data_IF_988972187526
#
_entry.id   IF_988972187526
#
_cell.length_a   1.000
_cell.length_b   1.000
_cell.length_c   1.000
_cell.angle_alpha   90.00
_cell.angle_beta   90.00
_cell.angle_gamma   90.00
#
_symmetry.space_group_name_H-M   'P 1'
#
loop_
_entity.id
_entity.type
_entity.pdbx_description
1 polymer ?
#
# COMPACT_ATOMS: atom_id res chain seq x y z
N UNK A 1 -61.95 -37.91 20.15
CA UNK A 1 -61.33 -38.86 18.56
C UNK A 1 -59.95 -38.20 19.03
N UNK A 2 -59.24 -38.12 18.76
CA UNK A 2 -57.61 -37.39 18.97
C UNK A 2 -57.16 -37.30 17.52
N UNK A 3 -56.50 -36.31 17.34
CA UNK A 3 -55.24 -36.34 16.51
C UNK A 3 -54.26 -35.18 17.45
N UNK A 4 -53.13 -36.43 17.30
CA UNK A 4 -51.73 -36.11 17.71
C UNK A 4 -50.68 -35.23 17.04
N UNK A 5 -50.30 -34.03 17.90
CA UNK A 5 -49.05 -33.79 17.45
C UNK A 5 -47.92 -34.06 17.31
N UNK A 6 -47.14 -33.73 16.27
CA UNK A 6 -46.13 -34.26 15.58
C UNK A 6 -44.60 -32.69 15.33
N UNK A 7 -44.39 -32.00 16.54
CA UNK A 7 -43.41 -30.92 16.21
C UNK A 7 -42.10 -31.43 16.72
N UNK A 8 -41.51 -31.82 15.64
CA UNK A 8 -39.88 -32.32 16.35
C UNK A 8 -38.88 -30.93 15.56
N UNK A 9 -38.46 -30.87 17.25
CA UNK A 9 -37.76 -29.21 17.29
C UNK A 9 -36.21 -29.65 17.18
N UNK A 10 -35.88 -28.65 15.72
CA UNK A 10 -34.90 -28.93 15.40
C UNK A 10 -33.77 -27.88 16.57
N UNK A 11 -33.02 -28.69 16.78
CA UNK A 11 -32.53 -28.45 17.92
C UNK A 11 -31.48 -26.83 17.95
N UNK A 12 -31.18 -25.77 18.56
CA UNK A 12 -30.60 -24.93 18.80
C UNK A 12 -29.04 -25.10 17.81
N UNK A 13 -28.36 -26.23 18.06
CA UNK A 13 -27.12 -26.50 17.93
C UNK A 13 -26.99 -26.86 16.41
N UNK A 14 -28.20 -27.37 15.33
CA UNK A 14 -28.31 -27.90 14.31
C UNK A 14 -28.05 -26.58 13.50
N UNK A 15 -28.49 -25.21 13.67
CA UNK A 15 -28.71 -23.90 13.34
C UNK A 15 -27.12 -23.46 13.44
N UNK A 16 -26.45 -23.25 14.68
CA UNK A 16 -24.86 -22.44 14.55
C UNK A 16 -24.08 -23.74 13.59
N UNK A 17 -24.16 -25.26 13.26
CA UNK A 17 -23.69 -26.20 12.39
C UNK A 17 -23.86 -25.37 11.10
N UNK A 18 -24.95 -25.23 10.77
CA UNK A 18 -25.54 -25.16 9.59
C UNK A 18 -24.98 -23.15 9.20
N UNK A 19 -25.10 -22.61 9.94
CA UNK A 19 -24.74 -21.11 9.65
C UNK A 19 -22.88 -21.29 9.64
N UNK A 20 -22.56 -21.91 10.61
CA UNK A 20 -20.73 -21.94 10.82
C UNK A 20 -19.85 -22.68 9.14
N UNK A 21 -21.40 -23.76 8.72
CA UNK A 21 -20.71 -24.55 7.73
C UNK A 21 -20.93 -23.23 6.24
N UNK A 22 -22.02 -22.42 6.32
CA UNK A 22 -22.48 -21.69 5.15
C UNK A 22 -21.68 -20.39 5.34
N UNK A 23 -20.76 -19.55 6.74
CA UNK A 23 -19.75 -18.67 6.32
C UNK A 23 -18.71 -19.28 6.14
N UNK A 24 -18.10 -20.20 6.31
CA UNK A 24 -16.98 -21.14 5.84
C UNK A 24 -16.84 -21.03 4.25
N UNK A 25 -18.09 -21.52 4.03
CA UNK A 25 -18.11 -22.06 2.56
C UNK A 25 -18.09 -20.71 1.16
N UNK A 26 -19.06 -19.77 1.72
CA UNK A 26 -18.99 -18.41 1.41
C UNK A 26 -16.96 -17.64 1.67
N UNK A 27 -16.51 -17.94 2.64
CA UNK A 27 -15.36 -17.73 2.62
C UNK A 27 -14.30 -17.99 1.53
N UNK A 28 -14.29 -19.19 1.52
CA UNK A 28 -13.51 -20.35 0.65
C UNK A 28 -13.54 -19.87 -0.24
N UNK A 29 -15.25 -20.01 -1.26
CA UNK A 29 -15.70 -19.97 -2.31
C UNK A 29 -15.00 -18.50 -2.89
N UNK A 30 -15.31 -17.22 -1.89
CA UNK A 30 -14.57 -15.69 -2.03
C UNK A 30 -13.13 -15.61 -2.33
N UNK A 31 -12.74 -16.25 -1.57
CA UNK A 31 -11.01 -16.21 -1.78
C UNK A 31 -10.82 -16.67 -2.46
N UNK A 32 -11.18 -18.11 -3.44
CA UNK A 32 -10.69 -19.15 -4.50
C UNK A 32 -11.41 -18.52 -5.98
N UNK A 33 -12.49 -17.40 -5.56
CA UNK A 33 -12.30 -16.97 -6.95
C UNK A 33 -12.06 -15.56 -7.04
N UNK A 34 -11.49 -14.64 -5.99
CA UNK A 34 -10.80 -13.49 -5.65
C UNK A 34 -9.19 -14.07 -6.31
N UNK A 35 -8.66 -15.65 -5.64
CA UNK A 35 -7.18 -16.16 -6.34
C UNK A 35 -7.52 -16.65 -7.79
N UNK A 36 -8.23 -16.62 -8.76
CA UNK A 36 -8.09 -16.47 -10.05
C UNK A 36 -8.19 -16.15 -11.26
N UNK A 37 -9.44 -14.16 -10.51
CA UNK A 37 -8.99 -13.34 -11.03
C UNK A 37 -7.98 -12.55 -10.81
N UNK A 38 -7.13 -12.52 -9.78
CA UNK A 38 -5.94 -12.33 -9.75
C UNK A 38 -5.07 -12.94 -10.65
N UNK A 39 -4.87 -13.68 -11.32
CA UNK A 39 -4.13 -14.62 -12.02
C UNK A 39 -3.42 -13.79 -12.76
N UNK A 40 -3.63 -12.60 -13.34
CA UNK A 40 -3.45 -12.15 -14.60
C UNK A 40 -2.72 -10.85 -14.49
N UNK A 41 -2.62 -10.36 -13.78
CA UNK A 41 -2.25 -9.42 -13.74
C UNK A 41 -0.36 -9.20 -13.82
N UNK A 42 0.42 -10.03 -13.42
CA UNK A 42 1.85 -10.34 -13.36
C UNK A 42 2.28 -10.81 -14.62
N UNK A 43 3.18 -9.72 -14.81
CA UNK A 43 4.59 -10.09 -15.87
C UNK A 43 5.50 -10.03 -14.96
N UNK A 44 6.08 -11.85 -16.08
CA UNK A 44 7.66 -12.47 -15.90
C UNK A 44 8.61 -11.11 -16.17
N UNK A 45 9.46 -11.01 -15.48
CA UNK A 45 10.44 -10.06 -15.10
C UNK A 45 11.72 -10.33 -16.22
N UNK A 46 11.83 -11.53 -16.67
CA UNK A 46 12.47 -11.89 -17.60
C UNK A 46 12.00 -11.85 -19.04
N UNK A 47 11.02 -12.60 -19.43
CA UNK A 47 10.43 -12.63 -20.76
C UNK A 47 9.44 -11.83 -21.15
N UNK A 48 8.84 -10.93 -20.05
CA UNK A 48 7.71 -10.66 -20.03
C UNK A 48 6.27 -10.94 -20.46
N UNK A 49 6.27 -12.19 -20.53
CA UNK A 49 5.14 -12.83 -20.73
C UNK A 49 4.20 -13.42 -19.70
N UNK A 50 2.82 -13.29 -19.06
CA UNK A 50 1.94 -13.39 -18.03
C UNK A 50 2.25 -14.56 -16.96
N UNK A 51 2.57 -13.99 -16.07
CA UNK A 51 2.41 -15.17 -14.75
C UNK A 51 1.24 -16.05 -14.20
N UNK A 52 1.52 -17.10 -14.31
CA UNK A 52 0.15 -17.67 -13.86
C UNK A 52 0.47 -18.17 -12.18
N UNK A 53 -0.53 -18.13 -11.04
CA UNK A 53 -0.12 -18.66 -10.21
C UNK A 53 -0.87 -20.76 -10.02
N UNK A 54 0.14 -21.39 -9.68
CA UNK A 54 -0.30 -22.77 -9.18
C UNK A 54 0.42 -23.32 -8.47
N UNK A 55 -0.36 -24.07 -7.26
CA UNK A 55 0.13 -24.60 -6.52
C UNK A 55 1.32 -23.90 -5.66
N UNK A 56 1.30 -22.54 -5.63
CA UNK A 56 2.29 -21.52 -4.41
C UNK A 56 3.46 -21.01 -5.50
N UNK A 57 3.50 -21.16 -7.06
CA UNK A 57 4.42 -20.97 -7.76
C UNK A 57 4.13 -20.11 -8.84
N UNK A 58 4.83 -19.08 -9.18
CA UNK A 58 4.13 -18.11 -10.68
C UNK A 58 4.83 -18.82 -11.29
N UNK A 59 4.21 -19.31 -12.44
CA UNK A 59 5.36 -19.84 -13.51
C UNK A 59 4.95 -18.73 -14.85
N UNK A 60 5.44 -18.46 -15.87
CA UNK A 60 5.22 -18.15 -17.32
C UNK A 60 5.48 -19.48 -18.37
N UNK A 61 4.75 -19.08 -19.80
CA UNK A 61 4.95 -19.99 -20.64
C UNK A 61 6.53 -20.52 -21.12
N UNK A 62 7.30 -19.78 -20.50
CA UNK A 62 8.53 -19.62 -21.33
C UNK A 62 9.31 -20.32 -19.69
N UNK A 63 8.85 -21.21 -18.53
CA UNK A 63 9.04 -21.91 -17.92
C UNK A 63 10.15 -20.76 -16.56
N UNK A 64 10.02 -20.11 -16.53
CA UNK A 64 10.40 -19.01 -15.35
C UNK A 64 9.46 -19.54 -14.29
N UNK A 65 10.23 -19.38 -13.07
CA UNK A 65 9.26 -19.80 -11.73
C UNK A 65 9.59 -19.29 -10.77
N UNK A 66 8.87 -18.51 -9.94
CA UNK A 66 9.22 -17.61 -8.80
C UNK A 66 7.94 -18.15 -7.60
N UNK A 67 8.65 -18.74 -6.33
CA UNK A 67 7.81 -19.24 -5.18
C UNK A 67 7.39 -17.94 -4.84
N UNK A 68 6.11 -18.54 -4.12
CA UNK A 68 5.37 -17.62 -3.36
C UNK A 68 6.08 -18.06 -1.59
N UNK A 69 6.62 -17.10 -1.10
CA UNK A 69 7.20 -17.09 0.11
C UNK A 69 6.22 -17.16 1.45
N UNK A 70 6.41 -17.78 2.05
CA UNK A 70 5.69 -18.55 3.55
C UNK A 70 4.94 -17.65 4.41
N UNK A 71 5.55 -16.48 3.61
CA UNK A 71 4.84 -14.76 4.10
C UNK A 71 3.34 -14.64 3.28
N UNK A 72 3.41 -14.78 1.81
CA UNK A 72 2.47 -14.84 1.23
C UNK A 72 2.97 -13.70 0.16
N UNK A 73 4.27 -13.58 0.00
CA UNK A 73 4.58 -12.39 -1.51
C UNK A 73 5.63 -13.08 -2.21
N UNK A 74 5.77 -12.21 -3.67
CA UNK A 74 6.45 -13.13 -4.49
C UNK A 74 7.25 -12.18 -4.57
N UNK A 75 8.82 -12.70 -4.89
CA UNK A 75 9.97 -11.81 -4.72
C UNK A 75 10.48 -12.03 -6.79
N UNK A 76 9.86 -10.90 -7.55
CA UNK A 76 9.89 -10.72 -8.87
C UNK A 76 11.17 -9.55 -9.47
N UNK A 77 12.01 -9.19 -8.03
CA UNK A 77 13.30 -8.22 -8.32
C UNK A 77 14.74 -9.05 -8.77
N UNK A 78 14.79 -9.05 -9.87
CA UNK A 78 15.89 -9.32 -10.80
C UNK A 78 16.96 -9.19 -10.27
N UNK A 79 17.98 -10.30 -10.04
CA UNK A 79 19.49 -10.01 -8.90
C UNK A 79 20.23 -9.07 -9.70
N UNK A 80 20.38 -8.96 -11.69
CA UNK A 80 20.84 -8.35 -12.30
C UNK A 80 20.48 -6.88 -11.91
N UNK A 81 19.73 -6.03 -11.25
CA UNK A 81 19.13 -4.91 -11.16
C UNK A 81 19.40 -4.47 -9.80
N UNK A 82 20.46 -5.47 -8.95
CA UNK A 82 20.36 -5.07 -7.69
C UNK A 82 21.54 -4.14 -7.41
N UNK A 83 21.76 -2.81 -7.32
CA UNK A 83 22.73 -1.70 -6.47
C UNK A 83 22.73 -1.96 -5.32
N UNK A 84 22.34 -2.16 -4.25
CA UNK A 84 22.49 -2.40 -3.13
C UNK A 84 21.95 -4.32 -2.40
N UNK A 85 22.68 -4.50 -1.55
CA UNK A 85 22.28 -5.91 -0.68
C UNK A 85 21.13 -5.86 -0.25
N UNK A 86 20.57 -4.57 0.42
CA UNK A 86 19.51 -4.29 1.32
C UNK A 86 18.90 -2.91 0.47
N UNK A 87 17.95 -3.47 -0.61
CA UNK A 87 17.58 -1.68 -1.07
C UNK A 87 16.27 -1.52 -0.44
N UNK A 88 16.03 -0.14 -0.05
CA UNK A 88 14.59 0.32 0.78
C UNK A 88 15.16 0.65 1.91
N UNK A 89 13.74 0.50 2.96
CA UNK A 89 13.72 0.90 4.36
C UNK A 89 14.65 0.12 5.00
N UNK A 90 15.14 0.29 6.05
CA UNK A 90 15.66 -0.41 7.60
C UNK A 90 14.60 -1.44 7.97
N UNK A 91 14.67 -2.17 8.29
CA UNK A 91 14.04 -2.90 9.49
C UNK A 91 13.14 -1.69 10.74
N UNK A 92 14.09 -0.92 11.26
CA UNK A 92 14.00 0.02 12.17
C UNK A 92 13.02 0.99 11.58
N UNK A 93 12.97 1.01 10.41
CA UNK A 93 12.12 2.38 9.75
C UNK A 93 10.97 1.78 9.47
N UNK A 94 11.20 0.41 8.91
CA UNK A 94 9.23 -0.39 8.58
C UNK A 94 8.72 -0.84 10.14
N UNK A 95 9.56 -1.13 11.19
CA UNK A 95 8.79 -1.26 12.57
C UNK A 95 8.10 0.37 13.38
N UNK A 96 9.64 1.30 13.36
CA UNK A 96 8.74 2.66 13.63
C UNK A 96 7.77 2.73 12.94
N UNK A 97 7.56 3.14 11.44
CA UNK A 97 6.42 3.49 10.74
C UNK A 97 5.36 2.49 10.87
N UNK A 98 5.40 1.36 11.06
CA UNK A 98 4.18 0.25 11.46
C UNK A 98 3.37 0.88 12.73
N UNK A 99 4.28 0.90 13.91
CA UNK A 99 3.67 1.48 14.98
C UNK A 99 3.11 2.84 15.20
N UNK A 100 3.57 3.70 14.70
CA UNK A 100 3.54 5.06 14.41
C UNK A 100 1.48 5.12 13.71
N UNK A 101 1.43 4.34 12.39
CA UNK A 101 0.99 4.35 11.44
C UNK A 101 -0.69 3.46 12.88
N UNK A 102 -0.52 2.56 13.18
CA UNK A 102 -1.17 1.31 13.54
C UNK A 102 -1.67 1.98 14.39
N UNK A 103 -1.42 3.17 15.40
CA UNK A 103 -1.67 4.20 16.41
C UNK A 103 -2.59 4.95 15.76
N UNK A 104 -2.81 5.38 14.76
CA UNK A 104 -3.88 5.92 14.29
C UNK A 104 -3.69 7.49 13.55
N UNK A 105 -2.24 7.95 13.96
CA UNK A 105 -2.14 8.94 13.57
C UNK A 105 -1.94 10.07 12.21
N UNK A 106 -2.26 8.74 11.53
CA UNK A 106 -2.57 9.34 10.09
C UNK A 106 -3.69 8.78 9.09
N UNK A 107 -4.52 8.26 10.17
CA UNK A 107 -5.76 7.65 9.90
C UNK A 107 -6.48 8.93 9.03
N UNK A 108 -6.59 10.41 9.31
CA UNK A 108 -6.99 11.13 8.42
C UNK A 108 -7.03 10.72 7.37
N UNK A 109 -5.83 10.58 6.41
CA UNK A 109 -5.15 10.36 5.61
C UNK A 109 -5.44 9.44 4.35
N UNK A 110 -5.27 7.96 5.55
CA UNK A 110 -6.23 6.57 4.75
C UNK A 110 -7.41 6.96 4.57
N UNK A 111 -7.96 7.97 5.54
CA UNK A 111 -9.54 7.43 5.42
C UNK A 111 -9.76 8.71 3.87
N UNK A 112 -8.89 9.38 3.66
CA UNK A 112 -9.30 10.17 2.55
C UNK A 112 -8.93 9.63 0.88
N UNK A 113 -7.56 8.67 1.06
CA UNK A 113 -7.52 8.05 0.16
C UNK A 113 -8.90 7.24 -0.30
N UNK A 114 -9.18 6.82 0.56
CA UNK A 114 -10.16 5.29 0.96
C UNK A 114 -11.24 5.66 0.03
N UNK A 115 -11.80 7.11 0.66
CA UNK A 115 -12.96 7.33 0.21
C UNK A 115 -12.94 7.92 -1.15
N UNK A 116 -11.67 8.19 -1.65
CA UNK A 116 -11.61 8.81 -3.17
C UNK A 116 -11.66 7.50 -4.20
N UNK A 117 -11.03 6.18 -3.73
CA UNK A 117 -10.61 5.02 -4.64
C UNK A 117 -12.29 4.82 -4.78
N UNK A 118 -13.12 4.51 -3.34
CA UNK A 118 -14.50 4.64 -3.56
C UNK A 118 -15.67 5.17 -4.58
N UNK A 119 -14.89 6.24 -4.46
CA UNK A 119 -15.61 7.26 -5.61
C UNK A 119 -15.39 7.00 -6.84
N UNK A 120 -14.43 6.49 -7.69
CA UNK A 120 -13.58 6.15 -8.87
C UNK A 120 -14.70 4.51 -9.18
N UNK A 121 -15.22 4.16 -8.25
CA UNK A 121 -15.33 2.69 -8.59
C UNK A 121 -14.86 2.10 -9.74
N UNK A 122 -13.19 2.02 -9.63
CA UNK A 122 -12.04 0.99 -10.15
C UNK A 122 -12.41 -0.05 -9.80
N UNK A 123 -11.91 -1.03 -10.36
CA UNK A 123 -11.62 -2.81 -10.33
C UNK A 123 -10.52 -2.88 -9.44
N UNK A 124 -9.14 -2.94 -10.17
CA UNK A 124 -7.50 -3.13 -10.63
C UNK A 124 -7.13 -1.70 -9.60
N UNK A 125 -6.27 -2.42 -8.48
CA UNK A 125 -5.19 -1.13 -8.35
C UNK A 125 -3.85 -1.63 -8.20
N UNK A 126 -2.78 -0.94 -8.16
CA UNK A 126 -1.28 -1.23 -8.45
C UNK A 126 -0.66 -0.14 -7.46
N UNK A 127 -0.44 -0.14 -6.50
CA UNK A 127 0.16 0.29 -4.87
C UNK A 127 1.47 0.31 -5.53
N UNK A 128 1.98 1.34 -5.82
CA UNK A 128 3.83 1.29 -5.67
C UNK A 128 4.70 1.98 -5.04
N UNK A 129 5.60 1.50 -4.06
CA UNK A 129 6.17 1.82 -2.81
C UNK A 129 5.30 1.51 -2.02
N UNK A 130 4.46 -0.16 -1.72
CA UNK A 130 3.39 0.25 -0.85
C UNK A 130 4.01 -0.41 0.64
N UNK A 131 4.99 -0.09 0.50
CA UNK A 131 5.81 -0.21 2.40
C UNK A 131 5.07 -1.93 2.60
N UNK A 132 5.12 -1.96 4.45
CA UNK A 132 4.81 -2.82 5.69
C UNK A 132 2.78 -2.68 5.08
N UNK A 133 2.67 -1.80 4.18
CA UNK A 133 1.06 -2.25 3.37
C UNK A 133 -0.12 -1.88 4.17
N UNK A 134 0.14 -0.40 4.71
CA UNK A 134 -0.65 0.15 5.73
C UNK A 134 -2.20 0.87 4.99
N UNK A 135 -1.66 1.37 4.12
CA UNK A 135 -2.43 2.22 2.86
C UNK A 135 -3.08 1.47 1.89
N UNK A 136 -2.01 0.26 1.26
CA UNK A 136 -2.75 -0.91 0.10
C UNK A 136 -3.38 -1.43 0.78
N UNK A 137 -3.70 -2.14 2.42
CA UNK A 137 -4.79 -3.13 2.75
C UNK A 137 -5.84 -2.00 2.69
N UNK A 138 -5.81 -0.61 3.30
CA UNK A 138 -7.52 -0.27 3.52
C UNK A 138 -7.66 -0.04 1.80
N UNK A 139 -7.17 0.28 1.31
CA UNK A 139 -7.34 0.54 -0.10
C UNK A 139 -8.30 -0.96 -1.10
N UNK A 140 -7.61 -1.83 -0.69
CA UNK A 140 -7.75 -3.12 -1.23
C UNK A 140 -9.50 -3.49 -0.75
N UNK A 141 -9.86 -2.90 0.65
CA UNK A 141 -11.10 -3.19 0.45
C UNK A 141 -12.87 -2.49 -0.39
N UNK A 142 -11.93 -1.55 -0.87
CA UNK A 142 -13.05 -1.00 -1.84
C UNK A 142 -12.09 -1.12 -3.26
N UNK A 143 -11.76 -2.30 -3.40
CA UNK A 143 -11.66 -3.12 -5.29
C UNK A 143 -11.33 -4.00 -5.12
N UNK A 144 -11.77 -5.10 -6.66
CA UNK A 144 -11.49 -6.48 -6.76
C UNK A 144 -10.20 -7.47 -6.45
N UNK A 145 -9.60 -6.19 -7.27
CA UNK A 145 -8.15 -6.90 -7.81
C UNK A 145 -7.24 -5.63 -6.82
N UNK A 146 -6.05 -6.08 -6.10
CA UNK A 146 -4.82 -5.12 -5.61
C UNK A 146 -3.67 -5.97 -5.64
N UNK A 147 -2.87 -5.08 -6.17
CA UNK A 147 -1.23 -5.36 -6.07
C UNK A 147 -0.48 -4.10 -5.80
N UNK A 148 0.53 -4.90 -4.32
CA UNK A 148 1.58 -4.21 -3.40
C UNK A 148 2.75 -4.37 -4.62
N UNK A 149 3.38 -3.17 -4.63
CA UNK A 149 5.24 -3.65 -4.98
C UNK A 149 6.03 -2.47 -4.38
N UNK A 150 6.85 -3.21 -3.52
CA UNK A 150 7.73 -2.31 -2.83
C UNK A 150 9.31 -2.97 -3.02
N UNK A 151 10.13 -2.09 -2.79
CA UNK A 151 11.97 -2.89 -3.42
C UNK A 151 12.41 -3.35 -1.48
N UNK A 152 11.47 -3.10 -0.83
CA UNK A 152 12.32 -3.20 0.50
C UNK A 152 11.57 -4.87 0.91
N UNK A 153 12.35 -6.03 0.93
CA UNK A 153 11.89 -6.97 1.18
C UNK A 153 10.72 -6.77 2.25
N UNK A 154 11.90 -6.18 3.25
CA UNK A 154 11.29 -6.85 4.99
C UNK A 154 9.74 -6.21 5.13
N UNK A 155 9.74 -4.92 4.49
CA UNK A 155 8.48 -4.11 4.58
C UNK A 155 7.19 -5.03 4.15
N UNK A 156 7.42 -5.54 2.66
CA UNK A 156 6.80 -6.50 2.02
C UNK A 156 6.13 -7.60 2.84
N UNK A 157 6.95 -8.16 3.66
CA UNK A 157 7.36 -9.56 3.82
C UNK A 157 6.12 -9.43 5.62
N UNK A 158 6.13 -7.81 5.97
CA UNK A 158 5.24 -7.57 7.17
C UNK A 158 3.89 -7.49 6.35
N UNK A 159 3.77 -6.79 5.00
CA UNK A 159 2.42 -6.51 4.70
C UNK A 159 2.34 -7.88 4.07
N UNK A 160 2.27 -8.58 3.47
CA UNK A 160 2.02 -10.16 3.09
C UNK A 160 1.99 -11.21 4.61
N UNK A 161 2.21 -10.50 5.55
CA UNK A 161 1.96 -11.08 7.04
C UNK A 161 0.01 -10.90 7.81
N UNK A 162 0.26 -9.99 7.15
CA UNK A 162 -1.06 -8.69 7.91
C UNK A 162 -2.09 -9.15 6.86
N UNK A 163 -2.05 -9.03 5.67
CA UNK A 163 -3.31 -8.91 4.61
C UNK A 163 -2.82 -10.05 3.76
N UNK A 164 -4.06 -10.91 3.58
CA UNK A 164 -3.67 -11.81 2.76
C UNK A 164 -4.75 -11.59 1.62
N UNK A 165 -5.54 -10.55 1.17
CA UNK A 165 -6.37 -9.99 0.20
C UNK A 165 -5.73 -8.85 -1.53
N UNK A 166 -4.21 -9.15 -1.05
CA UNK A 166 -3.22 -8.30 -1.76
C UNK A 166 -2.30 -9.03 -2.76
N UNK A 167 -2.01 -9.16 -3.88
CA UNK A 167 -0.63 -9.55 -3.91
C UNK A 167 0.91 -8.91 -3.82
N UNK A 168 1.07 -9.44 -3.10
CA UNK A 168 2.63 -8.85 -2.96
C UNK A 168 3.72 -9.34 -3.22
N UNK A 169 4.26 -8.00 -3.56
CA UNK A 169 5.26 -8.39 -4.72
C UNK A 169 6.68 -7.35 -4.69
N UNK A 170 7.66 -8.45 -4.22
CA UNK A 170 8.71 -7.31 -4.03
C UNK A 170 9.66 -7.50 -5.44
N UNK A 171 9.54 -6.06 -5.77
CA UNK A 171 9.92 -5.64 -7.07
C UNK A 171 10.28 -3.97 -7.28
N UNK A 172 10.63 -3.37 -8.45
CA UNK A 172 11.41 -2.01 -8.86
C UNK A 172 10.06 -1.35 -9.58
N UNK A 173 10.05 -0.22 -9.20
CA UNK A 173 9.58 0.69 -9.49
C UNK A 173 9.96 0.94 -11.11
N UNK A 174 11.01 0.87 -11.08
CA UNK A 174 11.77 1.09 -12.20
C UNK A 174 11.23 0.16 -13.75
N UNK A 175 11.25 -1.17 -13.41
CA UNK A 175 10.44 -2.20 -13.75
C UNK A 175 8.86 -2.63 -13.12
N UNK A 176 8.17 -2.40 -13.37
CA UNK A 176 7.03 -3.01 -12.55
C UNK A 176 6.46 -4.34 -13.11
N UNK A 177 6.64 -5.37 -12.87
CA UNK A 177 6.42 -6.63 -12.96
C UNK A 177 4.99 -6.86 -12.68
N UNK A 178 3.72 -5.93 -13.96
CA UNK A 178 2.62 -5.68 -14.33
C UNK A 178 2.30 -5.98 -15.14
N UNK A 179 1.80 -6.38 -15.72
CA UNK A 179 1.40 -6.31 -17.20
C UNK A 179 0.67 -5.13 -18.10
N UNK A 180 0.79 -4.64 -19.25
CA UNK A 180 0.60 -3.43 -19.62
C UNK A 180 -0.89 -3.71 -20.19
N UNK A 181 -1.64 -1.97 -19.91
CA UNK A 181 -3.01 -1.76 -20.25
C UNK A 181 -4.17 -2.64 -19.35
N UNK A 182 -3.54 -3.34 -17.94
CA UNK A 182 -4.46 -3.88 -17.12
C UNK A 182 -4.90 -3.06 -15.64
N UNK A 183 -4.54 -2.09 -15.26
CA UNK A 183 -4.81 -1.19 -14.13
C UNK A 183 -5.62 0.07 -14.17
N UNK A 184 -6.67 -0.17 -13.56
CA UNK A 184 -7.48 1.17 -13.32
C UNK A 184 -7.13 2.01 -12.52
N UNK A 185 -6.53 2.14 -11.65
CA UNK A 185 -5.23 2.88 -10.60
C UNK A 185 -4.51 2.25 -10.20
N UNK A 186 -3.34 3.40 -10.19
CA UNK A 186 -1.68 3.48 -9.67
C UNK A 186 -1.76 4.89 -8.68
N UNK A 187 -1.71 3.89 -7.65
CA UNK A 187 -1.19 4.56 -6.47
C UNK A 187 0.54 5.08 -6.10
N UNK A 188 1.09 6.35 -5.59
CA UNK A 188 1.85 6.36 -5.10
C UNK A 188 1.85 7.51 -4.00
N UNK A 189 2.22 6.96 -2.59
CA UNK A 189 2.11 7.52 -1.71
C UNK A 189 3.52 7.58 -1.00
N UNK A 190 4.56 9.10 -0.92
CA UNK A 190 5.80 9.38 -0.54
C UNK A 190 6.65 8.44 -1.17
N UNK A 191 5.98 7.78 -2.36
CA UNK A 191 7.05 6.67 -3.20
C UNK A 191 7.75 7.56 -4.41
N UNK A 192 8.82 7.05 -5.12
CA UNK A 192 9.26 7.91 -6.59
C UNK A 192 8.06 7.17 -7.34
N UNK A 193 8.00 8.18 -8.25
CA UNK A 193 6.68 8.25 -9.42
C UNK A 193 7.41 8.09 -10.80
N UNK A 194 7.50 6.32 -10.89
CA UNK A 194 8.01 5.74 -12.57
C UNK A 194 7.05 6.00 -13.68
N UNK A 195 6.87 7.24 -14.10
CA UNK A 195 6.03 7.54 -14.88
C UNK A 195 5.86 6.86 -15.98
N UNK A 196 6.93 6.33 -17.13
CA UNK A 196 6.87 5.77 -18.14
C UNK A 196 6.65 4.12 -17.97
N UNK A 197 6.53 3.81 -17.05
CA UNK A 197 5.64 2.17 -16.25
C UNK A 197 4.59 2.74 -15.51
N UNK A 198 4.11 3.46 -15.14
CA UNK A 198 3.01 3.61 -14.65
C UNK A 198 1.92 4.08 -16.07
N UNK A 199 2.36 4.73 -16.73
CA UNK A 199 1.59 4.84 -18.16
C UNK A 199 1.68 3.44 -19.04
N UNK A 200 2.64 2.49 -18.70
CA UNK A 200 2.57 1.11 -19.46
C UNK A 200 1.93 0.46 -18.61
N UNK A 201 1.33 0.66 -17.53
CA UNK A 201 0.38 -0.65 -16.96
C UNK A 201 -1.10 -0.32 -16.63
N UNK A 202 -1.29 1.21 -16.90
CA UNK A 202 -2.55 1.93 -16.61
C UNK A 202 -3.45 2.06 -17.89
N UNK A 203 -4.23 1.34 -18.32
CA UNK A 203 -5.76 1.37 -19.14
C UNK A 203 -5.65 2.39 -19.69
N UNK A 204 -6.22 2.50 -20.56
CA UNK A 204 -6.78 3.76 -21.29
C UNK A 204 -7.40 4.60 -20.30
N UNK A 205 -7.27 5.85 -19.96
CA UNK A 205 -7.81 6.53 -18.89
C UNK A 205 -8.00 6.42 -17.39
N UNK A 206 -6.87 5.80 -17.70
CA UNK A 206 -6.53 4.95 -15.77
C UNK A 206 -6.02 6.67 -15.07
N UNK A 207 -6.29 6.18 -13.90
CA UNK A 207 -5.62 6.92 -12.95
C UNK A 207 -4.73 7.16 -12.50
N UNK A 208 -3.57 7.84 -12.14
CA UNK A 208 -2.64 8.28 -11.04
C UNK A 208 -3.32 8.89 -9.86
N UNK A 209 -2.90 8.10 -8.41
CA UNK A 209 -3.27 8.85 -7.14
C UNK A 209 -2.05 8.79 -6.34
N UNK A 210 -1.27 10.21 -6.31
CA UNK A 210 0.03 11.02 -6.40
C UNK A 210 -0.74 11.73 -4.94
N UNK A 211 0.43 10.82 -3.82
CA UNK A 211 0.33 11.87 -1.73
C UNK A 211 1.93 11.95 -1.68
N UNK A 212 2.20 13.18 -1.48
CA UNK A 212 2.88 13.67 -0.74
C UNK A 212 3.30 14.93 0.58
N UNK A 213 4.16 15.20 0.71
CA UNK A 213 4.07 16.18 1.93
C UNK A 213 3.77 17.30 1.52
N UNK A 214 2.77 18.05 1.90
CA UNK A 214 2.44 19.64 1.75
C UNK A 214 3.50 20.57 2.06
N UNK A 215 3.25 21.39 1.67
CA UNK A 215 4.66 22.81 2.27
C UNK A 215 4.25 23.01 3.83
N UNK A 216 3.64 22.87 4.12
CA UNK A 216 3.75 23.02 5.98
C UNK A 216 3.70 21.35 6.87
N UNK A 217 3.91 20.33 5.52
CA UNK A 217 4.05 19.28 6.28
C UNK A 217 5.16 19.28 7.43
N UNK A 218 4.94 18.61 9.04
CA UNK A 218 5.65 18.39 9.72
C UNK A 218 6.34 19.80 10.05
N UNK A 219 6.28 21.16 9.91
CA UNK A 219 7.25 22.26 9.92
C UNK A 219 7.43 22.42 11.40
N UNK A 220 6.85 22.18 12.23
CA UNK A 220 7.36 22.44 13.82
C UNK A 220 8.48 21.38 14.06
N UNK A 221 8.08 20.30 13.82
CA UNK A 221 9.64 19.41 13.79
C UNK A 221 10.21 19.57 12.81
N UNK A 222 10.52 19.88 11.69
CA UNK A 222 11.30 20.19 10.71
C UNK A 222 12.08 21.48 11.28
N UNK A 223 11.87 22.33 12.10
CA UNK A 223 12.20 23.30 13.02
C UNK A 223 12.98 23.01 13.61
N UNK A 224 12.48 22.27 14.63
CA UNK A 224 13.32 22.03 15.83
C UNK A 224 14.62 20.70 15.35
N UNK A 225 14.23 20.17 14.40
CA UNK A 225 15.16 19.08 13.72
C UNK A 225 16.87 20.06 12.74
N UNK A 226 16.25 20.88 11.64
CA UNK A 226 17.29 21.80 11.36
C UNK A 226 16.89 23.61 11.43
N UNK A 227 19.06 23.35 10.58
CA UNK A 227 18.83 25.12 10.61
C UNK A 227 18.15 25.83 9.71
N UNK A 228 17.77 24.99 8.28
CA UNK A 228 16.89 25.86 7.55
C UNK A 228 16.40 24.86 7.08
N UNK A 229 14.87 24.69 6.83
CA UNK A 229 13.66 24.68 6.98
C UNK A 229 13.04 24.60 5.23
N UNK A 230 13.52 23.94 4.44
CA UNK A 230 13.18 24.33 3.02
C UNK A 230 11.64 23.61 2.52
N UNK A 231 10.84 24.58 2.36
CA UNK A 231 9.78 24.07 1.69
C UNK A 231 9.53 22.76 1.07
N UNK A 232 8.94 22.51 0.93
CA UNK A 232 8.40 20.68 0.24
C UNK A 232 8.10 21.37 -0.94
N UNK A 233 7.44 21.28 -2.16
CA UNK A 233 7.57 21.33 -3.53
C UNK A 233 6.58 20.50 -4.02
N UNK A 234 5.52 20.36 -3.76
CA UNK A 234 4.61 19.27 -4.30
C UNK A 234 4.50 19.33 -5.88
N UNK A 235 3.91 20.81 -6.05
CA UNK A 235 3.63 21.57 -7.32
C UNK A 235 4.57 20.73 -8.39
N UNK A 236 5.85 20.84 -8.42
CA UNK A 236 6.80 19.89 -9.40
C UNK A 236 6.12 18.66 -9.89
N UNK A 237 5.49 17.68 -9.08
CA UNK A 237 5.04 16.91 -9.21
C UNK A 237 3.89 17.02 -10.75
N UNK A 238 2.69 17.83 -10.69
CA UNK A 238 1.85 18.69 -12.10
C UNK A 238 2.61 19.04 -12.98
N UNK A 239 4.14 19.83 -12.29
CA UNK A 239 4.63 19.92 -14.00
C UNK A 239 5.41 18.83 -14.45
N UNK A 240 5.75 18.04 -13.49
CA UNK A 240 6.27 16.52 -14.33
C UNK A 240 5.60 15.87 -15.07
N UNK A 241 3.95 15.38 -15.07
CA UNK A 241 3.06 14.82 -14.96
C UNK A 241 2.40 15.34 -16.72
N UNK A 242 2.31 16.79 -16.41
CA UNK A 242 1.57 17.10 -17.11
C UNK A 242 1.52 17.02 -18.84
N UNK A 243 2.73 16.32 -19.48
CA UNK A 243 2.79 15.99 -20.80
C UNK A 243 1.73 14.81 -20.94
N UNK A 244 1.89 13.81 -20.02
CA UNK A 244 0.97 12.30 -20.22
C UNK A 244 0.12 12.42 -19.32
N UNK A 245 -0.92 13.26 -18.66
CA UNK A 245 -1.38 13.26 -17.72
C UNK A 245 -2.10 15.00 -17.62
N UNK A 246 -3.84 14.75 -17.51
CA UNK A 246 -4.56 15.60 -17.13
C UNK A 246 -4.65 15.87 -15.16
N UNK A 247 -4.81 16.70 -14.74
CA UNK A 247 -5.01 16.53 -13.13
C UNK A 247 -6.04 17.16 -13.12
N UNK A 248 -7.00 16.00 -12.48
CA UNK A 248 -8.66 16.21 -12.37
C UNK A 248 -8.72 16.69 -11.30
N UNK A 249 -7.94 16.66 -10.18
CA UNK A 249 -8.31 16.81 -8.97
C UNK A 249 -6.90 17.53 -8.25
N UNK A 250 -7.05 18.10 -6.57
CA UNK A 250 -6.02 18.26 -5.86
C UNK A 250 -6.48 18.80 -4.62
N UNK A 251 -6.54 18.33 -3.43
CA UNK A 251 -6.84 18.39 -2.05
C UNK A 251 -5.37 18.70 -1.32
N UNK A 252 -6.03 19.30 -0.14
CA UNK A 252 -5.25 18.84 0.93
C UNK A 252 -5.75 18.39 2.10
N UNK A 253 -5.04 17.22 2.86
CA UNK A 253 -5.66 16.86 4.09
C UNK A 253 -4.86 17.24 5.13
N UNK A 254 -5.49 17.52 6.08
CA UNK A 254 -4.42 17.89 7.44
C UNK A 254 -4.99 16.77 8.69
N UNK A 255 -3.45 16.50 9.08
CA UNK A 255 -3.90 15.59 10.51
C UNK A 255 -3.22 16.41 11.71
N UNK A 256 -3.69 17.16 12.25
CA UNK A 256 -3.53 17.48 14.10
C UNK A 256 -2.71 16.40 14.63
N UNK A 257 -1.53 16.56 15.23
CA UNK A 257 -1.00 15.58 16.14
C UNK A 257 -0.34 15.74 17.29
N UNK A 258 -0.83 15.16 18.24
CA UNK A 258 -0.47 15.52 19.69
C UNK A 258 0.38 14.09 19.67
N UNK A 259 1.73 13.94 20.18
CA UNK A 259 2.53 13.17 19.81
C UNK A 259 3.17 13.11 21.67
N UNK A 260 3.06 11.43 22.31
CA UNK A 260 3.93 11.28 23.03
C UNK A 260 5.21 10.68 22.51
N UNK A 261 5.99 11.30 23.44
CA UNK A 261 7.51 10.89 23.36
C UNK A 261 8.01 9.82 22.25
N UNK A 262 7.01 8.44 23.15
CA UNK A 262 7.45 6.94 21.77
C UNK A 262 6.85 7.05 20.41
N UNK A 263 5.40 7.87 20.12
CA UNK A 263 4.86 8.35 18.68
C UNK A 263 6.15 8.99 18.11
N UNK A 264 6.51 10.34 18.64
CA UNK A 264 7.87 10.98 18.20
C UNK A 264 8.96 10.37 17.86
N UNK A 265 9.51 9.85 18.53
CA UNK A 265 10.75 8.81 18.48
C UNK A 265 10.15 7.75 17.24
N UNK A 266 9.09 7.33 17.14
CA UNK A 266 8.74 6.25 15.52
C UNK A 266 8.66 7.37 14.68
N UNK A 267 7.94 8.18 14.22
CA UNK A 267 7.77 9.68 13.63
C UNK A 267 9.19 10.11 13.09
N UNK A 268 10.35 10.35 13.68
CA UNK A 268 11.56 10.53 13.36
C UNK A 268 12.14 9.53 12.79
N UNK A 269 12.07 8.56 13.62
CA UNK A 269 12.90 6.65 12.94
C UNK A 269 12.12 6.72 11.25
N UNK A 270 10.74 6.81 11.25
CA UNK A 270 10.25 6.21 10.27
C UNK A 270 10.57 7.15 8.75
N UNK A 271 11.17 8.47 9.04
CA UNK A 271 11.03 9.17 8.18
C UNK A 271 12.60 9.94 7.90
N UNK A 272 13.31 10.44 6.64
CA UNK A 272 14.61 10.83 6.58
C UNK A 272 15.09 11.77 7.56
N UNK A 273 14.36 11.96 8.11
CA UNK A 273 14.97 13.01 9.20
C UNK A 273 15.47 12.26 10.42
N UNK A 274 15.52 10.87 10.29
CA UNK A 274 16.51 10.39 10.74
C UNK A 274 18.02 10.23 10.73
N UNK A 275 18.20 10.37 9.74
CA UNK A 275 19.72 10.43 9.59
C UNK A 275 20.15 11.70 8.81
N UNK A 276 18.87 12.29 8.39
CA UNK A 276 19.44 13.78 7.90
C UNK A 276 19.77 15.38 9.41
N UNK A 277 19.19 14.73 10.17
CA UNK A 277 18.96 15.32 11.47
C UNK A 277 20.36 15.09 12.55
N UNK A 278 21.27 16.69 12.86
CA UNK A 278 21.94 16.33 13.89
C UNK A 278 22.04 15.20 14.66
N UNK A 279 22.51 15.03 15.54
CA UNK A 279 22.38 13.90 16.50
C UNK A 279 22.01 14.82 18.28
N UNK A 280 22.10 15.63 18.36
CA UNK A 280 22.29 16.50 19.05
C UNK A 280 21.04 16.75 19.19
N UNK A 281 19.82 17.70 18.24
CA UNK A 281 19.26 18.48 17.66
C UNK A 281 17.97 17.00 17.98
N UNK A 282 18.33 15.98 17.55
CA UNK A 282 17.34 14.59 17.35
C UNK A 282 17.02 13.97 18.76
N UNK A 283 17.99 14.12 19.53
CA UNK A 283 18.40 13.74 21.03
C UNK A 283 17.60 14.56 21.77
N UNK A 284 17.73 15.99 21.54
CA UNK A 284 17.18 17.19 22.35
C UNK A 284 15.37 17.05 22.34
N UNK A 285 14.87 16.44 20.97
CA UNK A 285 13.35 16.71 20.88
C UNK A 285 13.17 15.19 21.08
N UNK A 286 14.17 14.49 20.74
CA UNK A 286 13.09 12.63 21.57
C UNK A 286 12.88 12.80 23.29
N UNK A 287 13.69 14.12 24.08
CA UNK A 287 13.49 14.34 25.37
C UNK A 287 11.89 14.80 25.74
N UNK A 288 10.89 15.21 24.64
CA UNK A 288 10.18 15.96 24.89
C UNK A 288 8.96 14.91 25.16
N UNK A 289 8.52 15.20 26.56
CA UNK A 289 7.32 13.86 26.90
C UNK A 289 6.26 14.20 26.04
N UNK A 290 5.61 15.15 25.34
CA UNK A 290 4.61 15.33 24.07
C UNK A 290 4.92 17.09 23.31
N UNK A 291 4.67 16.29 22.26
CA UNK A 291 5.11 17.57 20.81
C UNK A 291 2.94 17.40 19.97
N UNK A 292 2.74 18.79 19.93
CA UNK A 292 1.81 18.89 19.22
C UNK A 292 2.13 19.76 17.75
N UNK A 293 2.22 19.27 16.71
CA UNK A 293 2.15 19.71 15.14
C UNK A 293 1.38 18.82 14.40
N UNK A 294 1.24 19.03 12.95
CA UNK A 294 0.24 19.25 12.19
C UNK A 294 1.62 19.00 10.65
N UNK A 295 0.50 17.25 10.11
CA UNK A 295 1.10 16.72 9.17
C UNK A 295 0.16 17.23 8.46
N UNK A 296 0.17 17.61 7.24
CA UNK A 296 -0.04 17.96 6.10
C UNK A 296 -0.07 17.13 4.94
N UNK A 297 -1.13 16.86 4.29
CA UNK A 297 -0.56 15.93 2.68
C UNK A 297 -1.04 16.45 1.90
N UNK A 298 -0.12 16.84 0.53
CA UNK A 298 -1.01 16.73 -0.76
C UNK A 298 -1.21 16.20 -1.54
N UNK A 299 -2.68 15.70 -2.09
CA UNK A 299 -2.78 14.66 -2.85
C UNK A 299 -3.35 15.27 -4.15
N UNK A 300 -3.19 14.27 -5.55
CA UNK A 300 -3.48 14.88 -6.99
C UNK A 300 -3.90 13.71 -7.40
N UNK A 301 -5.28 13.82 -7.97
CA UNK A 301 -5.62 12.66 -8.58
C UNK A 301 -5.37 13.13 -10.59
N UNK A 302 -4.84 12.09 -10.82
CA UNK A 302 -4.20 12.57 -12.53
C UNK A 302 -5.33 11.26 -13.37
N UNK A 303 -5.59 11.90 -14.54
CA UNK A 303 -6.03 11.21 -15.73
C UNK A 303 -5.20 10.86 -16.80
N UNK A 304 -5.04 9.78 -16.89
CA UNK A 304 -4.27 9.23 -18.56
C UNK A 304 -4.82 9.83 -19.64
N UNK A 305 -4.11 10.68 -20.17
CA UNK A 305 -4.42 10.95 -21.53
C UNK A 305 -4.97 9.98 -22.78
#
# INVERSE_FOLDING_TARGET
MDYYNYAGGFGANDLKIALSLSIAKVGIGRLFYVREKMMNLLMCPVCRHTLSLTDQTWRCLNHHSYDVAKQGYVNLHVVQHKHSKNPGDTAESVQARRAFLSAGFYAPLQQAVVEKIRALKIETLLDIGCGEGYYTAAMQAEVQQCVGVDIAKNAVQVAAKLNKNVVWVVGTGATLPVLDGCIDLCSSLFSPIPEQEILRVLKPHGYLLVVTPANGHLYALREALFEEVNPHQPQKFVEQLQGNFNLVEQWIVDAPLMLPQTALKHLIAMTPYAYKAKPERRQALEQNEHLSLNAQFQLYLFKKK
#
